data_IF_199817013783
#
_entry.id   IF_199817013783
#
_cell.length_a   1.000
_cell.length_b   1.000
_cell.length_c   1.000
_cell.angle_alpha   90.00
_cell.angle_beta   90.00
_cell.angle_gamma   90.00
#
_symmetry.space_group_name_H-M   'P 1'
#
loop_
_entity.id
_entity.type
_entity.pdbx_description
1 polymer ?
#
# COMPACT_ATOMS: atom_id res chain seq x y z
N UNK A 1 -3.51 14.13 21.45
CA UNK A 1 -3.50 13.92 20.31
C UNK A 1 -2.12 13.13 19.95
N UNK A 2 -1.86 11.69 19.73
CA UNK A 2 -0.69 11.30 19.69
C UNK A 2 -0.33 11.81 18.06
N UNK A 3 1.27 12.08 18.07
CA UNK A 3 1.30 12.45 16.89
C UNK A 3 1.59 10.96 16.34
N UNK A 4 0.93 10.09 15.25
CA UNK A 4 0.88 9.24 14.23
C UNK A 4 2.38 9.47 13.64
N UNK A 5 3.44 8.45 13.93
CA UNK A 5 4.74 8.43 14.03
C UNK A 5 4.76 7.31 12.32
N UNK A 6 5.22 8.51 11.63
CA UNK A 6 5.76 8.16 10.19
C UNK A 6 6.38 6.51 10.26
N UNK A 7 6.03 5.68 9.83
CA UNK A 7 6.56 3.93 9.79
C UNK A 7 7.66 3.81 8.45
N UNK A 8 8.78 4.07 8.71
CA UNK A 8 9.91 4.21 7.31
C UNK A 8 9.31 2.84 6.49
N UNK A 9 9.56 1.65 6.90
CA UNK A 9 9.03 0.70 6.13
C UNK A 9 7.55 0.63 6.07
N UNK A 10 6.43 1.11 6.32
CA UNK A 10 5.43 0.93 5.67
C UNK A 10 5.21 2.29 4.53
N UNK A 11 6.54 3.15 4.81
CA UNK A 11 6.68 4.23 3.54
C UNK A 11 7.41 3.92 2.38
N UNK A 12 8.59 3.33 2.68
CA UNK A 12 8.87 2.55 1.76
C UNK A 12 8.49 1.73 1.14
N UNK A 13 7.40 0.55 1.70
CA UNK A 13 6.52 -0.37 0.58
C UNK A 13 5.71 0.62 -0.26
N UNK A 14 5.33 1.45 0.13
CA UNK A 14 4.35 2.75 -0.67
C UNK A 14 4.99 3.11 -1.62
N UNK A 15 6.15 3.92 -1.14
CA UNK A 15 7.11 4.20 -2.00
C UNK A 15 7.46 3.68 -3.37
N UNK A 16 8.09 2.20 -3.20
CA UNK A 16 8.34 1.17 -4.07
C UNK A 16 7.11 1.25 -4.94
N UNK A 17 6.11 0.52 -4.40
CA UNK A 17 4.65 0.60 -5.28
C UNK A 17 4.44 1.58 -6.06
N UNK A 18 4.46 2.55 -5.55
CA UNK A 18 4.42 4.05 -6.72
C UNK A 18 5.14 3.99 -7.25
N UNK A 19 6.27 4.00 -7.40
CA UNK A 19 7.27 4.08 -8.24
C UNK A 19 7.29 2.50 -9.43
N UNK A 20 6.84 1.67 -8.86
CA UNK A 20 6.95 0.66 -10.12
C UNK A 20 6.20 0.89 -10.72
N UNK A 21 4.97 1.41 -10.36
CA UNK A 21 3.65 1.32 -11.64
C UNK A 21 2.91 2.61 -12.05
N UNK A 22 4.03 3.71 -12.12
CA UNK A 22 4.34 4.82 -11.94
C UNK A 22 2.97 6.08 -11.79
N UNK A 23 2.51 5.06 -10.34
CA UNK A 23 1.65 5.84 -10.10
C UNK A 23 2.06 7.25 -9.67
N UNK A 24 1.26 8.52 -9.31
CA UNK A 24 1.51 9.88 -8.93
C UNK A 24 1.17 10.00 -7.35
N UNK A 25 0.62 9.11 -6.70
CA UNK A 25 0.32 8.88 -5.25
C UNK A 25 0.53 7.64 -5.07
N UNK A 26 0.90 6.85 -3.73
CA UNK A 26 0.41 5.43 -3.78
C UNK A 26 -0.23 6.12 -1.75
N UNK A 27 -1.03 5.02 -1.34
CA UNK A 27 -1.81 5.04 -0.14
C UNK A 27 -1.60 3.47 1.06
N UNK A 28 -1.26 3.30 2.15
CA UNK A 28 -1.26 2.39 2.47
C UNK A 28 -2.20 2.90 3.81
N UNK A 29 -3.85 1.87 3.72
CA UNK A 29 -4.81 2.07 4.37
C UNK A 29 -4.81 1.17 5.31
N UNK A 30 -4.67 1.22 6.64
CA UNK A 30 -4.85 0.44 7.76
C UNK A 30 -6.37 0.25 8.16
N UNK A 31 -7.15 -0.70 8.14
CA UNK A 31 -8.35 -1.39 9.22
C UNK A 31 -8.34 -0.94 10.43
N UNK A 32 -9.17 0.31 10.78
CA UNK A 32 -9.45 -0.13 11.99
C UNK A 32 -11.01 0.32 12.39
N UNK A 33 -11.65 -1.09 12.29
CA UNK A 33 -12.95 -1.46 12.71
C UNK A 33 -13.89 -0.86 11.41
N UNK A 34 -14.32 0.73 11.52
CA UNK A 34 -15.37 1.07 10.71
C UNK A 34 -14.74 1.92 9.60
N UNK A 35 -13.39 2.09 10.52
CA UNK A 35 -12.60 3.30 9.60
C UNK A 35 -11.20 2.53 8.90
N UNK A 36 -10.96 3.28 8.14
CA UNK A 36 -9.14 2.66 7.15
C UNK A 36 -8.95 4.11 8.00
N UNK A 37 -7.52 4.24 8.24
CA UNK A 37 -6.63 4.58 8.28
C UNK A 37 -4.82 5.12 7.48
N UNK A 38 -4.68 6.28 7.14
CA UNK A 38 -3.69 6.18 6.35
C UNK A 38 -2.44 5.88 6.96
N UNK A 39 -1.81 4.54 6.84
CA UNK A 39 -0.56 4.17 7.65
C UNK A 39 0.53 4.88 7.09
N UNK A 40 0.68 4.80 5.30
CA UNK A 40 1.89 5.21 4.89
C UNK A 40 1.28 5.82 3.93
N UNK A 41 2.21 7.09 3.05
CA UNK A 41 1.41 7.66 2.13
C UNK A 41 3.05 7.90 1.06
N UNK A 42 2.74 8.28 -0.29
CA UNK A 42 3.81 8.30 -1.02
C UNK A 42 3.32 8.92 -2.03
N UNK A 43 4.12 9.95 -2.80
CA UNK A 43 4.03 10.92 -3.98
C UNK A 43 3.43 12.17 -3.50
N UNK A 44 2.70 13.09 -4.44
CA UNK A 44 2.41 14.56 -3.87
C UNK A 44 1.68 14.81 -2.86
N UNK A 45 1.07 14.18 -2.15
CA UNK A 45 0.30 13.77 -1.15
C UNK A 45 0.94 14.31 -0.24
N UNK A 46 2.78 13.14 -0.23
CA UNK A 46 3.56 14.11 0.83
C UNK A 46 3.05 12.91 2.42
N UNK A 47 3.25 13.41 3.66
CA UNK A 47 3.07 12.68 5.20
C UNK A 47 2.29 13.24 5.82
N UNK A 48 1.63 14.61 5.40
CA UNK A 48 0.87 15.10 6.04
C UNK A 48 -0.42 14.22 6.28
N UNK A 49 -0.70 13.79 4.86
CA UNK A 49 -2.02 12.90 5.59
C UNK A 49 -1.73 11.77 6.22
N UNK A 50 -0.76 11.15 6.57
CA UNK A 50 -0.85 10.04 7.42
C UNK A 50 -1.68 10.31 9.32
N UNK A 51 -2.19 9.30 9.19
CA UNK A 51 -3.21 9.41 10.43
C UNK A 51 -4.76 9.64 9.96
N UNK A 52 -4.74 10.33 8.44
CA UNK A 52 -6.16 10.85 8.21
C UNK A 52 -7.29 9.43 7.92
N UNK A 53 -8.57 9.84 8.29
CA UNK A 53 -9.20 9.00 8.51
C UNK A 53 -10.13 8.61 7.32
N UNK A 54 -10.23 7.44 6.59
CA UNK A 54 -10.42 7.37 5.73
C UNK A 54 -12.27 6.06 5.93
N UNK A 55 -13.51 6.72 5.41
CA UNK A 55 -14.91 5.72 5.38
C UNK A 55 -14.52 4.43 5.06
N UNK A 56 -14.44 3.19 5.80
CA UNK A 56 -14.23 1.82 5.37
C UNK A 56 -14.97 0.98 4.40
N UNK A 57 -15.78 2.04 4.11
CA UNK A 57 -17.40 1.39 3.12
C UNK A 57 -17.59 2.62 2.21
N UNK A 58 -16.68 3.32 1.45
CA UNK A 58 -16.69 3.89 0.48
C UNK A 58 -15.55 4.40 -0.50
N UNK A 59 -15.99 4.61 -1.94
CA UNK A 59 -14.94 4.24 -3.28
C UNK A 59 -14.44 3.02 -3.25
N UNK A 60 -13.07 3.50 -3.69
CA UNK A 60 -12.56 1.91 -4.21
C UNK A 60 -11.66 0.91 -2.89
N UNK A 61 -11.36 1.76 -2.16
CA UNK A 61 -11.00 1.10 -0.99
C UNK A 61 -11.61 0.29 -0.32
N UNK A 62 -13.40 0.87 -0.32
CA UNK A 62 -14.05 0.04 0.66
C UNK A 62 -14.54 -0.79 -0.10
N UNK A 63 -14.66 -0.93 -1.19
CA UNK A 63 -14.98 -2.41 -2.58
C UNK A 63 -13.98 -3.39 -2.24
N UNK A 64 -12.61 -2.99 -1.80
CA UNK A 64 -11.46 -4.03 -1.96
C UNK A 64 -11.53 -4.66 -0.67
N UNK A 65 -11.67 -3.56 0.31
CA UNK A 65 -11.62 -4.16 1.75
C UNK A 65 -12.82 -4.87 1.93
N UNK A 66 -14.25 -4.77 1.56
CA UNK A 66 -14.94 -5.51 2.07
C UNK A 66 -15.05 -6.94 0.66
N UNK A 67 -14.98 -6.81 -0.02
CA UNK A 67 -14.69 -7.93 -1.39
C UNK A 67 -12.95 -8.52 -1.01
N UNK A 68 -12.21 -8.25 -0.82
CA UNK A 68 -11.01 -9.25 -0.66
C UNK A 68 -10.33 -8.95 -2.14
N UNK A 69 -11.08 -8.05 -2.88
CA UNK A 69 -10.26 -8.41 -4.53
C UNK A 69 -9.81 -7.09 -5.01
N UNK A 70 -8.66 -7.27 -6.29
CA UNK A 70 -7.82 -6.41 -6.81
C UNK A 70 -9.15 -5.48 -7.87
N UNK A 71 -9.33 -4.17 -7.38
CA UNK A 71 -10.30 -3.34 -8.23
C UNK A 71 -8.93 -2.43 -8.69
N UNK A 72 -9.17 -2.33 -9.97
CA UNK A 72 -8.49 -0.87 -11.14
C UNK A 72 -9.68 -0.17 -12.33
N UNK A 73 -9.74 1.31 -11.61
CA UNK A 73 -11.01 1.77 -12.09
C UNK A 73 -10.07 3.05 -12.83
N UNK A 74 -10.96 3.59 -13.92
CA UNK A 74 -10.34 4.78 -14.77
C UNK A 74 -11.47 5.85 -14.14
N UNK A 75 -11.96 6.94 -14.71
CA UNK A 75 -12.50 8.02 -14.94
C UNK A 75 -13.54 7.43 -16.15
N UNK A 76 -12.73 6.60 -17.05
CA UNK A 76 -13.53 6.14 -18.45
C UNK A 76 -15.10 5.28 -18.07
N UNK A 77 -14.52 4.49 -16.82
CA UNK A 77 -15.57 3.69 -15.83
C UNK A 77 -16.67 4.23 -15.58
N UNK A 78 -17.10 5.87 -15.74
CA UNK A 78 -18.59 6.14 -14.62
C UNK A 78 -18.79 5.96 -13.79
N UNK A 79 -17.92 4.94 -12.84
CA UNK A 79 -18.26 4.29 -11.27
C UNK A 79 -17.61 5.70 -10.82
N UNK A 80 -19.09 5.44 -9.94
CA UNK A 80 -18.86 6.67 -8.68
C UNK A 80 -17.69 6.39 -7.26
N UNK A 81 -17.52 5.47 -7.42
CA UNK A 81 -16.58 4.92 -6.60
C UNK A 81 -15.30 5.67 -6.60
N UNK A 82 -14.85 6.28 -7.62
CA UNK A 82 -13.25 6.68 -8.21
C UNK A 82 -13.42 8.12 -7.71
N UNK A 83 -14.75 8.61 -7.11
CA UNK A 83 -14.87 10.45 -6.47
C UNK A 83 -15.06 9.90 -5.06
N UNK A 84 -15.19 8.64 -4.45
CA UNK A 84 -15.24 8.61 -3.24
C UNK A 84 -14.31 8.44 -2.54
N UNK A 85 -14.31 7.97 -1.19
CA UNK A 85 -13.36 7.65 0.10
C UNK A 85 -11.78 8.71 -0.28
N UNK A 86 -11.13 8.11 -0.97
CA UNK A 86 -9.73 8.76 -1.27
C UNK A 86 -9.35 9.89 -1.97
N UNK A 87 -10.27 10.37 -3.25
CA UNK A 87 -10.49 11.24 -3.48
C UNK A 87 -10.61 12.71 -2.82
N UNK A 88 -11.36 12.54 -1.64
CA UNK A 88 -11.36 13.46 -0.52
C UNK A 88 -10.37 14.04 0.02
N UNK A 89 -9.06 13.41 0.17
CA UNK A 89 -7.53 13.64 0.01
C UNK A 89 -7.05 14.24 -0.88
N UNK A 90 -6.99 14.05 -1.76
CA UNK A 90 -6.27 14.01 -3.03
C UNK A 90 -6.97 15.62 -3.01
N UNK A 91 -8.29 16.17 -3.16
CA UNK A 91 -8.56 17.29 -3.72
C UNK A 91 -8.74 17.33 -4.91
N UNK A 92 -9.05 16.72 -5.82
CA UNK A 92 -9.46 16.36 -7.09
C UNK A 92 -10.32 14.74 -7.49
N UNK A 93 -10.93 14.68 -8.09
CA UNK A 93 -11.19 13.23 -9.18
C UNK A 93 -9.67 12.55 -9.71
N UNK A 94 -9.71 11.33 -9.40
CA UNK A 94 -8.53 10.54 -9.79
C UNK A 94 -8.53 10.85 -11.17
N UNK A 95 -7.96 10.46 -12.27
CA UNK A 95 -7.93 9.94 -13.50
C UNK A 95 -7.92 8.15 -13.50
N UNK A 96 -7.52 7.51 -12.66
CA UNK A 96 -7.57 6.09 -12.41
C UNK A 96 -7.17 5.37 -11.00
N UNK A 97 -7.20 4.95 -10.38
CA UNK A 97 -7.23 4.39 -9.36
C UNK A 97 -6.81 2.42 -9.15
N UNK A 98 -5.86 1.92 -9.02
CA UNK A 98 -5.74 0.50 -8.50
C UNK A 98 -5.26 0.78 -6.87
N UNK A 99 -6.67 -0.40 -6.20
CA UNK A 99 -6.74 -1.06 -5.03
C UNK A 99 -6.65 -2.18 -4.91
N UNK A 100 -6.00 -2.77 -4.25
CA UNK A 100 -5.14 -3.52 -3.83
C UNK A 100 -5.62 -4.50 -2.40
N UNK A 101 -5.96 -5.91 -1.91
CA UNK A 101 -6.00 -6.14 -0.65
C UNK A 101 -5.05 -6.13 -0.04
N UNK A 102 -4.84 -5.98 1.51
CA UNK A 102 -3.79 -6.60 1.89
C UNK A 102 -4.13 -7.23 3.18
N UNK A 103 -3.65 -9.10 2.54
CA UNK A 103 -4.64 -9.90 3.26
C UNK A 103 -3.58 -10.43 4.79
N UNK A 104 -4.24 -10.18 5.66
CA UNK A 104 -3.75 -11.21 7.06
C UNK A 104 -3.88 -12.19 7.31
N UNK A 105 -4.20 -13.24 6.66
CA UNK A 105 -4.44 -14.33 6.48
C UNK A 105 -5.87 -14.87 6.92
N UNK A 106 -6.41 -13.89 7.70
CA UNK A 106 -7.40 -14.87 8.74
C UNK A 106 -9.13 -13.16 7.91
N UNK A 107 -8.24 -12.26 7.97
CA UNK A 107 -8.93 -11.06 7.33
C UNK A 107 -8.28 -10.06 6.29
N UNK A 108 -8.82 -9.59 5.11
CA UNK A 108 -8.37 -8.03 5.31
C UNK A 108 -7.89 -7.34 6.10
N UNK A 109 -6.88 -5.90 6.33
CA UNK A 109 -5.96 -6.01 7.37
C UNK A 109 -6.19 -3.98 6.77
N UNK A 110 -6.04 -4.36 5.55
CA UNK A 110 -5.67 -2.85 4.79
C UNK A 110 -5.96 -3.03 3.07
N UNK A 111 -5.93 -1.79 2.50
CA UNK A 111 -6.03 -1.92 1.13
C UNK A 111 -4.40 -0.95 0.87
N UNK A 112 -3.74 -1.27 -0.20
CA UNK A 112 -2.64 -0.40 -0.79
C UNK A 112 -3.22 0.20 -2.03
N UNK A 113 -3.45 1.14 -1.93
CA UNK A 113 -4.01 1.84 -3.04
C UNK A 113 -2.91 3.21 -4.02
N UNK A 114 -3.11 2.84 -5.39
CA UNK A 114 -2.00 3.11 -6.30
C UNK A 114 -3.09 4.39 -7.32
N UNK A 115 -2.66 5.21 -7.62
CA UNK A 115 -3.54 6.49 -8.10
C UNK A 115 -2.84 7.30 -8.97
N UNK A 116 -3.54 7.81 -10.11
CA UNK A 116 -3.58 8.79 -11.13
C UNK A 116 -1.53 7.82 -12.20
N UNK A 117 -1.87 7.20 -12.51
CA UNK A 117 -0.49 6.50 -13.27
C UNK A 117 -0.13 7.29 -14.51
N UNK A 118 1.25 7.21 -14.46
CA UNK A 118 1.21 8.28 -15.72
C UNK A 118 1.09 7.94 -17.07
N UNK A 119 1.04 6.56 -17.75
CA UNK A 119 0.27 5.94 -18.79
C UNK A 119 -1.25 5.89 -18.11
N UNK A 120 -1.72 6.49 -17.77
CA UNK A 120 -2.74 6.78 -17.72
C UNK A 120 -4.31 5.70 -17.93
N UNK A 121 -3.44 4.38 -17.52
CA UNK A 121 -4.45 3.01 -17.14
C UNK A 121 -3.60 2.53 -16.13
N UNK A 122 -3.96 1.60 -15.33
CA UNK A 122 -3.40 0.25 -14.21
C UNK A 122 -3.39 -1.11 -15.23
N UNK A 123 -2.25 -1.91 -15.99
CA UNK A 123 -2.62 -2.87 -16.16
C UNK A 123 -2.50 -4.38 -14.96
N UNK A 124 -2.20 -5.35 -16.19
CA UNK A 124 -2.20 -6.30 -15.16
C UNK A 124 -1.27 -6.99 -14.26
N UNK A 125 -0.05 -6.45 -14.74
CA UNK A 125 1.37 -6.46 -14.32
C UNK A 125 0.95 -5.31 -13.17
N UNK A 126 0.86 -3.77 -13.41
CA UNK A 126 0.81 -3.09 -11.98
C UNK A 126 -0.17 -3.99 -10.93
N UNK A 127 -1.41 -4.75 -11.20
CA UNK A 127 -2.10 -5.26 -10.13
C UNK A 127 -1.22 -6.12 -9.39
N UNK A 128 -0.50 -7.25 -10.10
CA UNK A 128 0.35 -8.47 -9.48
C UNK A 128 1.46 -7.93 -9.00
N UNK A 129 2.03 -6.59 -9.26
CA UNK A 129 3.09 -6.03 -8.34
C UNK A 129 2.36 -5.38 -7.44
N UNK A 130 1.52 -4.78 -7.41
CA UNK A 130 0.99 -4.18 -6.11
C UNK A 130 0.74 -4.97 -4.98
N UNK A 131 -0.15 -6.36 -5.69
CA UNK A 131 -0.50 -7.47 -4.61
C UNK A 131 0.67 -8.02 -4.33
N UNK A 132 2.21 -8.10 -4.70
CA UNK A 132 3.42 -8.56 -3.90
C UNK A 132 3.83 -7.21 -3.06
N UNK A 133 3.48 -5.77 -3.46
CA UNK A 133 4.16 -5.05 -2.64
C UNK A 133 2.98 -4.87 -1.31
N UNK A 134 1.72 -5.24 -1.36
CA UNK A 134 0.59 -5.24 -0.13
C UNK A 134 0.88 -6.93 0.57
N UNK A 135 1.52 -8.14 -0.04
CA UNK A 135 1.94 -8.97 0.78
C UNK A 135 2.93 -8.53 1.69
N UNK A 136 3.68 -7.73 1.59
CA UNK A 136 5.20 -7.26 2.20
C UNK A 136 4.63 -5.92 3.31
N UNK A 137 3.39 -5.70 3.20
CA UNK A 137 3.00 -4.54 4.06
C UNK A 137 1.62 -5.17 5.18
N UNK A 138 1.17 -6.57 4.85
CA UNK A 138 0.55 -7.42 5.69
C UNK A 138 1.28 -7.33 7.09
N UNK A 139 2.71 -8.42 6.35
CA UNK A 139 3.54 -8.44 7.88
C UNK A 139 3.94 -7.13 8.60
N UNK A 140 4.49 -6.03 7.85
CA UNK A 140 4.68 -4.40 8.48
C UNK A 140 3.69 -3.91 9.10
N UNK A 141 2.12 -4.36 8.84
CA UNK A 141 1.15 -3.63 9.16
C UNK A 141 0.82 -4.27 10.57
N UNK A 142 0.77 -5.69 10.60
CA UNK A 142 1.07 -6.81 11.79
C UNK A 142 1.97 -6.21 12.94
N UNK A 143 2.91 -6.45 12.61
CA UNK A 143 4.40 -6.04 13.76
C UNK A 143 4.19 -5.04 14.09
N UNK A 144 3.73 -3.56 13.55
CA UNK A 144 3.50 -1.95 13.86
C UNK A 144 2.36 -2.06 14.78
N UNK A 145 1.19 -3.26 14.59
CA UNK A 145 0.21 -3.53 15.73
C UNK A 145 0.12 -4.40 16.56
N UNK A 146 1.27 -4.59 16.74
CA UNK A 146 1.70 -5.71 18.05
C UNK A 146 2.35 -4.80 18.82
N UNK A 147 3.32 -3.49 18.23
CA UNK A 147 3.79 -3.00 18.86
C UNK A 147 5.02 -3.32 19.39
N UNK A 148 5.54 -4.62 18.39
CA UNK A 148 6.49 -5.43 18.39
C UNK A 148 8.26 -4.48 18.66
N UNK A 149 8.71 -4.25 19.54
CA UNK A 149 10.21 -4.76 20.10
C UNK A 149 10.53 -5.87 19.78
N UNK A 150 11.02 -6.05 18.42
CA UNK A 150 10.81 -7.52 17.34
C UNK A 150 12.47 -6.96 17.54
N UNK A 151 13.34 -8.32 18.10
CA UNK A 151 14.76 -7.77 18.30
C UNK A 151 14.99 -7.33 16.43
N UNK A 152 15.79 -6.53 16.30
CA UNK A 152 16.13 -5.94 14.87
C UNK A 152 16.78 -7.61 14.09
N UNK A 153 16.48 -8.26 13.31
CA UNK A 153 17.60 -9.49 13.29
C UNK A 153 19.41 -8.38 12.67
N UNK A 154 20.21 -9.04 12.96
CA UNK A 154 21.28 -8.97 12.36
C UNK A 154 21.66 -8.32 11.16
N UNK A 155 21.75 -7.59 10.22
CA UNK A 155 22.14 -7.82 9.17
C UNK A 155 22.49 -8.66 8.36
N UNK A 156 22.98 -9.55 8.82
CA UNK A 156 23.54 -10.88 8.33
C UNK A 156 22.09 -12.26 8.39
N UNK A 157 21.62 -12.03 9.38
CA UNK A 157 20.36 -12.61 9.17
C UNK A 157 19.75 -12.31 8.16
N UNK A 158 19.07 -10.86 8.39
CA UNK A 158 18.68 -10.27 6.80
C UNK A 158 19.16 -10.70 5.58
N UNK A 159 20.32 -10.68 5.67
CA UNK A 159 20.99 -11.19 4.33
C UNK A 159 20.64 -12.65 3.62
N UNK A 160 21.49 -13.23 5.02
CA UNK A 160 20.88 -14.96 4.66
C UNK A 160 19.60 -15.23 4.31
N UNK A 161 18.24 -14.09 5.00
CA UNK A 161 17.03 -14.56 4.62
C UNK A 161 16.52 -14.46 3.87
N UNK A 162 17.24 -12.72 2.94
CA UNK A 162 16.73 -12.19 1.42
C UNK A 162 17.30 -13.16 0.74
N UNK A 163 18.19 -13.87 0.60
CA UNK A 163 19.04 -15.28 0.05
C UNK A 163 18.32 -15.87 -0.64
N UNK A 164 17.60 -16.68 0.88
CA UNK A 164 16.71 -17.85 0.90
C UNK A 164 15.99 -17.86 0.12
N UNK A 165 15.15 -16.43 0.44
CA UNK A 165 13.78 -15.89 -0.01
C UNK A 165 13.90 -15.58 -1.84
N UNK A 166 14.89 -15.44 -2.10
CA UNK A 166 15.23 -15.10 -3.69
C UNK A 166 15.60 -16.29 -4.44
N UNK A 167 16.15 -17.42 -3.95
CA UNK A 167 16.24 -18.71 -4.36
C UNK A 167 14.72 -19.48 -4.42
N UNK A 168 14.36 -19.47 -3.44
CA UNK A 168 12.90 -20.00 -3.35
C UNK A 168 11.98 -18.96 -4.42
N UNK A 169 11.95 -17.90 -4.59
CA UNK A 169 10.75 -17.02 -5.43
C UNK A 169 11.89 -15.99 -5.59
N UNK A 170 12.33 -15.95 -7.01
CA UNK A 170 12.83 -14.68 -7.62
C UNK A 170 12.34 -13.62 -7.97
N UNK A 171 11.19 -13.48 -8.04
CA UNK A 171 9.85 -12.19 -8.35
C UNK A 171 9.81 -11.80 -7.18
N UNK A 172 9.81 -12.05 -5.93
CA UNK A 172 9.48 -11.67 -4.46
C UNK A 172 11.31 -11.12 -4.22
N UNK A 173 11.93 -11.47 -4.61
CA UNK A 173 13.48 -10.89 -4.18
C UNK A 173 13.06 -9.51 -4.84
N UNK A 174 13.06 -9.56 -6.22
CA UNK A 174 12.69 -7.50 -6.86
C UNK A 174 12.10 -7.24 -5.86
N UNK A 175 11.15 -7.26 -5.44
CA UNK A 175 10.25 -6.51 -4.87
C UNK A 175 10.54 -5.87 -3.45
N UNK A 176 11.27 -6.96 -2.53
CA UNK A 176 11.97 -6.59 -1.81
C UNK A 176 13.70 -5.86 -1.81
N UNK A 177 13.94 -6.07 -2.91
CA UNK A 177 15.21 -5.05 -3.27
C UNK A 177 14.61 -3.34 -3.27
N UNK A 178 13.08 -3.34 -4.53
CA UNK A 178 12.93 -2.23 -4.25
C UNK A 178 12.51 -1.22 -3.04
N UNK A 179 12.21 -2.14 -2.46
CA UNK A 179 11.76 -1.78 -0.93
C UNK A 179 13.00 -0.94 -0.28
N UNK A 180 13.99 -2.42 -0.11
CA UNK A 180 15.50 -1.54 0.45
C UNK A 180 15.63 -0.39 -0.11
N UNK A 181 15.86 -0.51 -1.45
CA UNK A 181 16.46 0.92 -2.06
C UNK A 181 15.99 1.87 -1.83
N UNK A 182 14.45 1.95 -1.51
CA UNK A 182 13.52 3.09 -0.97
C UNK A 182 13.78 3.69 0.23
N UNK A 183 14.13 2.36 1.17
CA UNK A 183 14.75 2.92 2.42
C UNK A 183 15.52 3.59 3.17
N UNK A 184 17.06 3.02 1.86
CA UNK A 184 18.20 3.77 2.47
C UNK A 184 18.88 5.01 1.10
N UNK A 185 17.44 5.76 0.93
CA UNK A 185 17.88 7.22 0.59
C UNK A 185 17.29 8.31 1.33
#
# INVERSE_FOLDING_TARGET
MARTRVDPVLTAIVEAATRGTGASHGLLLAIEGRVMRVAASAGALGWDVVGEPISAGEGVAGYVAASGQPLALSADSADPRLGEGTASLLGHNPSAVLAVPVDGGSRIVGVLELIDPHDGLFDVADTEQAMLHATVASAALTDARLGALADVPEPAEIAAELRRLAEVDPSRYATVATIIEALVR
#
